data_IF_864925034641
#
_entry.id   IF_864925034641
#
_cell.length_a   1.000
_cell.length_b   1.000
_cell.length_c   1.000
_cell.angle_alpha   90.00
_cell.angle_beta   90.00
_cell.angle_gamma   90.00
#
_symmetry.space_group_name_H-M   'P 1'
#
loop_
_entity.id
_entity.type
_entity.pdbx_description
1 polymer ?
#
# COMPACT_ATOMS: atom_id res chain seq x y z
N UNK A 1 -11.29 11.44 1.80
CA UNK A 1 -10.79 10.24 1.15
C UNK A 1 -11.03 9.48 2.86
N UNK A 2 -11.33 7.99 2.40
CA UNK A 2 -11.69 7.22 3.43
C UNK A 2 -10.53 6.10 3.28
N UNK A 3 -9.73 5.28 4.26
CA UNK A 3 -8.83 4.42 4.09
C UNK A 3 -9.26 2.99 5.00
N UNK A 4 -10.11 1.96 4.88
CA UNK A 4 -10.68 1.38 5.52
C UNK A 4 -11.79 1.75 6.24
N UNK A 5 -12.51 0.76 7.37
CA UNK A 5 -12.20 -0.33 7.62
C UNK A 5 -12.40 -1.55 6.00
N UNK A 6 -11.64 -2.55 6.25
CA UNK A 6 -12.10 -4.17 5.19
C UNK A 6 -13.36 -3.84 5.19
N UNK A 7 -14.23 -4.47 4.26
CA UNK A 7 -15.22 -4.73 3.52
C UNK A 7 -15.12 -6.66 4.50
N UNK A 8 -16.07 -7.12 5.09
CA UNK A 8 -16.24 -8.56 5.26
C UNK A 8 -15.74 -9.35 4.46
N UNK A 9 -16.21 -9.35 2.98
CA UNK A 9 -15.53 -10.11 2.10
C UNK A 9 -14.30 -10.06 1.79
N UNK A 10 -13.63 -8.83 2.63
CA UNK A 10 -12.18 -8.74 2.24
C UNK A 10 -11.18 -9.19 3.70
N UNK A 11 -12.03 -9.06 4.62
CA UNK A 11 -11.46 -9.65 6.02
C UNK A 11 -11.60 -11.11 5.84
N UNK A 12 -12.85 -11.92 5.44
CA UNK A 12 -12.94 -13.24 5.38
C UNK A 12 -11.69 -13.81 4.36
N UNK A 13 -11.55 -13.06 3.46
CA UNK A 13 -10.55 -13.69 2.23
C UNK A 13 -9.46 -13.65 2.83
N UNK A 14 -8.64 -12.53 3.73
CA UNK A 14 -7.00 -12.19 4.36
C UNK A 14 -7.07 -13.11 5.44
N UNK A 15 -8.35 -13.62 6.00
CA UNK A 15 -8.59 -14.39 7.42
C UNK A 15 -9.08 -15.51 7.03
N UNK A 16 -9.82 -15.85 6.91
CA UNK A 16 -10.48 -17.19 6.57
C UNK A 16 -9.62 -17.96 5.63
N UNK A 17 -8.70 -17.84 4.88
CA UNK A 17 -7.69 -18.58 4.07
C UNK A 17 -6.29 -18.81 4.92
N UNK A 18 -5.99 -17.58 5.41
CA UNK A 18 -4.50 -17.84 6.80
C UNK A 18 -5.31 -18.90 7.54
N UNK A 19 -6.54 -18.88 7.91
CA UNK A 19 -6.93 -20.25 9.21
C UNK A 19 -6.90 -21.20 8.57
N UNK A 20 -7.24 -21.55 7.14
CA UNK A 20 -7.81 -22.87 6.58
C UNK A 20 -6.61 -23.13 5.90
N UNK A 21 -5.06 -23.01 5.94
CA UNK A 21 -4.43 -22.79 5.71
C UNK A 21 -3.40 -23.30 6.74
N UNK A 22 -3.40 -22.92 8.12
CA UNK A 22 -2.47 -22.97 9.09
C UNK A 22 -3.28 -24.06 9.60
N UNK A 23 -4.54 -24.20 10.14
CA UNK A 23 -5.48 -24.76 11.02
C UNK A 23 -5.09 -26.43 10.23
N UNK A 24 -5.23 -26.55 9.33
CA UNK A 24 -4.94 -27.82 8.67
C UNK A 24 -3.02 -28.70 9.18
N UNK A 25 -2.89 -27.39 9.10
CA UNK A 25 -0.87 -27.71 9.19
C UNK A 25 -0.95 -27.79 10.83
N UNK A 26 -1.07 -27.20 11.91
CA UNK A 26 -1.32 -27.25 13.31
C UNK A 26 -2.04 -28.69 13.51
N UNK A 27 -3.36 -28.77 13.23
CA UNK A 27 -3.95 -29.99 13.55
C UNK A 27 -3.09 -31.26 12.96
N UNK A 28 -2.63 -31.28 11.98
CA UNK A 28 -1.85 -32.16 11.48
C UNK A 28 -0.58 -32.62 12.68
N UNK A 29 -0.02 -31.15 12.91
CA UNK A 29 1.29 -31.70 13.76
C UNK A 29 0.75 -31.67 14.99
N UNK A 30 -0.62 -30.96 16.01
CA UNK A 30 -0.82 -31.58 16.74
C UNK A 30 -1.54 -33.29 16.83
N UNK A 31 -2.14 -33.85 16.06
CA UNK A 31 -3.24 -34.95 15.94
C UNK A 31 -1.83 -36.21 15.86
N UNK A 32 -0.70 -36.04 15.51
CA UNK A 32 0.22 -36.38 15.72
C UNK A 32 0.68 -37.11 16.95
N UNK A 33 1.01 -38.52 17.13
CA UNK A 33 1.22 -39.01 18.35
C UNK A 33 2.86 -38.30 18.72
N UNK A 34 2.78 -38.07 20.39
CA UNK A 34 4.84 -37.64 20.13
C UNK A 34 5.35 -38.23 19.98
N UNK A 35 5.38 -39.57 20.23
CA UNK A 35 6.62 -40.31 19.36
C UNK A 35 6.61 -40.34 18.25
N UNK A 36 6.26 -39.16 17.18
CA UNK A 36 6.47 -39.00 15.21
C UNK A 36 7.30 -38.08 15.07
N UNK A 37 7.34 -36.92 16.09
CA UNK A 37 8.19 -36.01 15.43
C UNK A 37 9.23 -35.93 16.10
N UNK A 38 10.04 -37.04 16.95
CA UNK A 38 11.35 -37.19 17.27
C UNK A 38 12.14 -38.80 16.45
N UNK A 39 10.98 -39.05 15.45
CA UNK A 39 11.60 -40.47 14.64
C UNK A 39 12.67 -39.50 13.51
N UNK A 40 13.67 -39.54 13.45
CA UNK A 40 13.92 -37.91 12.86
C UNK A 40 14.27 -38.41 11.61
N UNK A 41 13.78 -37.04 10.64
CA UNK A 41 14.76 -36.41 9.39
C UNK A 41 15.56 -36.57 10.62
N UNK A 42 16.72 -37.25 10.06
CA UNK A 42 18.58 -37.32 10.50
C UNK A 42 19.06 -35.96 10.39
N UNK A 43 18.71 -34.73 10.92
CA UNK A 43 18.87 -33.20 10.59
C UNK A 43 19.82 -33.07 11.60
N UNK A 44 20.96 -32.97 11.75
CA UNK A 44 21.94 -32.57 12.47
C UNK A 44 21.24 -31.51 13.37
N UNK A 45 21.73 -31.23 14.73
CA UNK A 45 21.11 -30.42 16.25
C UNK A 45 20.65 -29.26 15.82
N UNK A 46 22.24 -28.57 14.83
CA UNK A 46 22.35 -27.36 14.62
C UNK A 46 20.71 -27.34 13.42
N UNK A 47 20.45 -27.94 12.17
CA UNK A 47 19.22 -28.13 11.46
C UNK A 47 18.12 -27.97 11.85
N UNK A 48 18.07 -29.46 13.04
CA UNK A 48 16.94 -29.45 14.07
C UNK A 48 16.59 -27.67 15.07
N UNK A 49 17.44 -27.02 15.69
CA UNK A 49 17.48 -25.77 15.56
C UNK A 49 16.97 -24.50 14.89
N UNK A 50 17.93 -24.06 13.59
CA UNK A 50 17.14 -23.61 12.20
C UNK A 50 16.43 -23.73 12.11
N UNK A 51 15.41 -24.78 11.99
CA UNK A 51 14.13 -25.41 11.58
C UNK A 51 12.88 -24.90 12.95
N UNK A 52 13.61 -25.14 13.98
CA UNK A 52 12.78 -24.59 15.18
C UNK A 52 12.90 -23.05 15.06
N UNK A 53 13.69 -22.37 14.87
CA UNK A 53 13.52 -21.12 14.75
C UNK A 53 13.02 -20.39 13.55
N UNK A 54 13.35 -21.13 12.30
CA UNK A 54 12.29 -20.64 11.60
C UNK A 54 10.66 -21.01 11.85
N UNK A 55 10.14 -22.14 11.74
CA UNK A 55 8.86 -22.35 12.67
C UNK A 55 8.48 -21.35 13.65
N UNK A 56 8.98 -20.75 14.54
CA UNK A 56 8.75 -19.95 15.47
C UNK A 56 8.52 -18.57 14.70
N UNK A 57 9.15 -18.02 13.77
CA UNK A 57 9.17 -16.71 13.06
C UNK A 57 8.01 -16.64 11.99
N UNK A 58 8.13 -18.00 11.60
CA UNK A 58 6.76 -18.38 10.51
C UNK A 58 5.45 -18.30 11.67
N UNK A 59 5.39 -18.51 12.72
CA UNK A 59 4.09 -18.77 13.87
C UNK A 59 4.05 -16.95 14.23
N UNK A 60 5.08 -16.36 14.77
CA UNK A 60 4.74 -15.02 15.34
C UNK A 60 4.47 -14.15 13.83
N UNK A 61 4.86 -14.34 12.72
CA UNK A 61 4.65 -13.79 11.43
C UNK A 61 3.39 -13.71 11.16
N UNK A 62 2.68 -15.16 10.87
CA UNK A 62 1.58 -15.23 11.31
C UNK A 62 0.20 -14.66 12.26
N UNK A 63 0.40 -14.75 13.73
CA UNK A 63 -0.31 -14.06 14.45
C UNK A 63 -0.28 -12.63 14.31
N UNK A 64 0.97 -11.91 14.09
CA UNK A 64 1.03 -10.62 13.87
C UNK A 64 0.34 -10.23 12.65
N UNK A 65 0.25 -11.29 11.12
CA UNK A 65 -0.36 -10.58 9.89
C UNK A 65 -1.84 -10.91 10.22
N UNK A 66 -2.41 -11.70 11.21
CA UNK A 66 -3.90 -11.80 11.20
C UNK A 66 -4.59 -10.47 12.43
N UNK A 67 -3.60 -10.66 13.65
CA UNK A 67 -3.72 -9.34 14.21
C UNK A 67 -3.68 -8.01 13.49
N UNK A 68 -3.06 -7.79 12.33
CA UNK A 68 -3.49 -6.78 11.45
C UNK A 68 -4.53 -6.63 10.68
N UNK A 69 -4.95 -7.91 10.32
CA UNK A 69 -5.82 -8.16 9.57
C UNK A 69 -7.42 -7.78 10.59
N UNK A 70 -7.58 -8.27 11.55
CA UNK A 70 -8.43 -7.83 12.44
C UNK A 70 -8.57 -6.44 12.84
N UNK A 71 -7.21 -5.84 13.41
CA UNK A 71 -6.94 -4.18 13.00
C UNK A 71 -7.81 -3.57 12.03
N UNK A 72 -7.79 -3.95 10.62
CA UNK A 72 -7.95 -2.97 9.33
C UNK A 72 -9.55 -3.41 9.63
N UNK A 73 -10.49 -4.50 9.95
CA UNK A 73 -11.61 -4.70 9.57
C UNK A 73 -12.18 -3.75 11.37
N UNK A 74 -11.42 -3.47 11.97
CA UNK A 74 -12.10 -2.56 13.28
C UNK A 74 -11.49 -1.02 13.49
N UNK A 75 -10.82 -0.78 12.23
CA UNK A 75 -10.10 0.74 12.62
C UNK A 75 -10.31 1.41 10.84
N UNK A 76 -10.74 2.47 10.74
CA UNK A 76 -10.87 3.19 9.79
C UNK A 76 -10.30 4.71 10.01
N UNK A 77 -9.40 5.51 9.00
CA UNK A 77 -9.08 6.86 8.70
C UNK A 77 -9.57 7.14 7.40
N UNK A 78 -10.32 8.61 8.39
CA UNK A 78 -11.05 9.38 7.03
C UNK A 78 -9.83 10.90 7.28
N UNK A 79 -9.30 11.43 6.37
CA UNK A 79 -8.95 12.51 5.57
C UNK A 79 -9.64 13.58 5.31
N UNK A 80 -9.78 14.39 5.73
CA UNK A 80 -10.16 16.02 5.67
C UNK A 80 -9.26 16.60 5.70
N UNK A 81 -9.83 17.88 4.78
CA UNK A 81 -8.70 18.86 4.11
C UNK A 81 -7.74 20.03 5.40
N UNK A 82 -8.70 19.40 6.95
CA UNK A 82 -8.24 20.41 8.18
C UNK A 82 -7.71 19.10 9.03
N UNK A 83 -8.03 18.16 8.99
CA UNK A 83 -7.51 17.09 10.03
C UNK A 83 -7.74 15.64 9.60
N UNK A 84 -6.96 14.19 10.31
CA UNK A 84 -7.53 13.48 9.98
C UNK A 84 -8.09 12.60 11.28
N UNK A 85 -9.48 12.27 10.87
CA UNK A 85 -10.12 11.27 11.67
C UNK A 85 -10.08 9.59 11.58
N UNK A 86 -9.72 9.33 13.13
CA UNK A 86 -9.51 7.56 13.06
C UNK A 86 -10.73 6.64 13.89
N UNK A 87 -11.68 6.45 13.31
CA UNK A 87 -12.69 5.42 13.65
C UNK A 87 -12.10 4.38 14.30
N UNK A 88 -12.46 3.65 15.26
CA UNK A 88 -12.27 2.52 16.04
C UNK A 88 -13.75 1.80 16.36
N UNK A 89 -13.70 0.45 16.43
CA UNK A 89 -14.79 0.04 16.63
C UNK A 89 -14.30 -1.08 17.97
N UNK A 90 -14.62 -1.03 19.17
CA UNK A 90 -14.39 -2.16 19.97
C UNK A 90 -15.26 -2.13 21.09
N UNK A 91 -15.83 -3.58 20.83
CA UNK A 91 -16.65 -4.03 22.06
C UNK A 91 -18.02 -3.32 21.92
N UNK A 92 -18.42 -3.28 20.83
CA UNK A 92 -19.44 -2.57 20.43
C UNK A 92 -19.86 -1.18 20.38
N UNK A 93 -19.01 -0.38 20.70
CA UNK A 93 -18.80 1.01 21.28
C UNK A 93 -18.07 1.38 19.77
N UNK A 94 -18.46 2.52 19.19
CA UNK A 94 -17.46 3.56 18.09
C UNK A 94 -16.76 4.37 18.83
N UNK A 95 -15.51 4.89 18.72
CA UNK A 95 -14.39 5.76 19.14
C UNK A 95 -14.16 6.60 18.02
N UNK A 96 -13.64 7.77 18.07
CA UNK A 96 -13.26 8.66 17.55
C UNK A 96 -12.31 9.93 18.00
N UNK A 97 -11.26 9.93 17.34
CA UNK A 97 -9.89 10.86 17.86
C UNK A 97 -9.89 11.40 16.33
N UNK A 98 -9.45 12.10 16.55
CA UNK A 98 -8.88 13.62 15.93
C UNK A 98 -7.65 14.13 15.82
N UNK A 99 -6.90 14.27 14.54
CA UNK A 99 -5.62 14.89 14.90
C UNK A 99 -5.49 15.77 13.86
N UNK A 100 -5.14 16.77 13.73
CA UNK A 100 -5.08 18.04 12.96
C UNK A 100 -3.91 17.93 12.15
N UNK A 101 -3.60 18.25 11.10
CA UNK A 101 -2.79 18.08 10.35
C UNK A 101 -1.18 19.19 10.80
N UNK A 102 -1.75 20.26 11.37
CA UNK A 102 -0.47 20.77 12.17
C UNK A 102 -0.39 19.71 13.33
N UNK A 103 -0.85 19.01 13.85
CA UNK A 103 0.15 17.89 15.01
C UNK A 103 0.53 17.19 14.63
N UNK A 104 -0.17 16.56 13.46
CA UNK A 104 0.60 15.52 12.39
C UNK A 104 2.40 15.12 11.77
N UNK A 105 3.03 14.37 12.40
CA UNK A 105 3.77 13.86 11.94
C UNK A 105 4.18 13.73 10.64
N UNK A 106 5.03 13.71 9.84
CA UNK A 106 5.31 12.41 8.34
C UNK A 106 5.18 11.08 8.88
N UNK A 107 4.49 10.52 8.15
CA UNK A 107 4.35 8.89 8.34
C UNK A 107 6.00 8.08 8.12
N UNK A 108 5.56 7.58 9.45
CA UNK A 108 6.49 7.01 9.65
C UNK A 108 7.35 5.75 8.75
N UNK A 109 8.38 5.65 8.17
CA UNK A 109 8.60 4.46 7.75
C UNK A 109 8.88 3.14 8.34
N UNK A 110 8.38 2.04 7.92
CA UNK A 110 8.12 0.79 8.95
C UNK A 110 9.14 0.07 8.96
N UNK A 111 9.26 -0.15 10.16
CA UNK A 111 10.70 -0.95 11.07
C UNK A 111 10.39 -2.33 10.52
N UNK A 112 11.21 -2.55 9.56
CA UNK A 112 11.75 -3.83 9.04
C UNK A 112 10.72 -3.92 7.35
N UNK A 113 10.43 -2.58 6.88
CA UNK A 113 10.11 -2.74 5.89
C UNK A 113 11.40 -3.21 4.87
N UNK A 114 12.77 -3.37 4.74
CA UNK A 114 13.53 -4.13 3.93
C UNK A 114 13.50 -5.65 3.99
N UNK A 115 12.94 -5.93 5.23
CA UNK A 115 12.46 -7.71 5.63
C UNK A 115 11.39 -8.17 4.90
N UNK A 116 10.19 -6.86 4.73
CA UNK A 116 9.26 -7.02 3.92
C UNK A 116 9.16 -6.85 2.42
N UNK A 117 10.29 -6.31 1.81
CA UNK A 117 10.63 -6.25 0.18
C UNK A 117 11.24 -7.56 -0.11
N UNK A 118 12.38 -8.05 0.98
CA UNK A 118 12.73 -9.43 0.76
C UNK A 118 12.22 -10.63 0.15
N UNK A 119 10.89 -10.57 1.34
CA UNK A 119 9.45 -11.71 1.14
C UNK A 119 8.90 -11.46 0.02
N UNK A 120 8.79 -9.96 -0.49
CA UNK A 120 8.27 -9.48 -1.51
C UNK A 120 9.01 -10.21 -3.06
N UNK A 121 9.90 -9.74 -2.94
CA UNK A 121 10.91 -10.14 -3.73
C UNK A 121 11.53 -11.67 -3.83
N UNK A 122 11.40 -12.55 -2.76
CA UNK A 122 11.19 -14.30 -2.83
C UNK A 122 10.39 -14.61 -3.21
N UNK A 123 8.99 -13.94 -2.69
CA UNK A 123 7.62 -14.35 -3.29
C UNK A 123 7.06 -14.25 -5.18
N UNK A 124 7.77 -13.10 -5.46
CA UNK A 124 7.78 -13.16 -6.46
C UNK A 124 8.67 -13.84 -7.96
N UNK A 125 10.04 -14.39 -7.05
CA UNK A 125 11.23 -15.45 -7.62
C UNK A 125 10.05 -16.61 -7.75
N UNK A 126 9.64 -17.07 -6.26
CA UNK A 126 8.52 -18.17 -6.70
C UNK A 126 7.50 -17.91 -7.83
N UNK A 127 7.20 -17.14 -7.84
CA UNK A 127 5.94 -16.61 -8.80
C UNK A 127 6.33 -16.88 -10.46
N UNK A 128 7.46 -16.25 -10.73
CA UNK A 128 8.42 -16.44 -11.96
C UNK A 128 8.80 -18.11 -11.91
N UNK A 129 9.14 -18.80 -11.24
CA UNK A 129 9.43 -20.01 -10.84
C UNK A 129 8.77 -21.49 -11.75
N UNK A 130 7.08 -20.40 -11.77
CA UNK A 130 6.19 -21.64 -12.39
C UNK A 130 5.34 -22.25 -11.44
N UNK A 131 5.90 -21.42 -10.26
CA UNK A 131 4.55 -21.96 -9.03
C UNK A 131 3.43 -21.23 -8.97
N UNK A 132 2.85 -20.84 -9.58
CA UNK A 132 1.39 -19.78 -9.85
C UNK A 132 0.48 -19.96 -9.02
N UNK A 133 0.26 -21.23 -8.26
CA UNK A 133 -0.62 -22.07 -7.96
C UNK A 133 -0.41 -21.43 -6.30
N UNK A 134 1.11 -21.52 -5.60
CA UNK A 134 1.54 -20.92 -4.37
C UNK A 134 1.44 -19.51 -4.86
N UNK A 135 0.80 -18.61 -5.77
CA UNK A 135 1.10 -17.34 -5.61
C UNK A 135 -0.87 -16.87 -4.75
N UNK A 136 -1.68 -17.94 -5.58
CA UNK A 136 -2.93 -17.60 -4.45
C UNK A 136 -2.83 -17.85 -3.18
N UNK A 137 -1.68 -18.47 -2.54
CA UNK A 137 -1.26 -18.86 -1.17
C UNK A 137 -0.80 -17.58 -0.55
N UNK A 138 -0.32 -16.40 -1.57
CA UNK A 138 0.34 -14.87 -1.14
C UNK A 138 -0.83 -14.14 -0.61
N UNK A 139 -0.52 -14.35 0.77
CA UNK A 139 -1.83 -13.03 1.66
C UNK A 139 -1.68 -11.81 1.12
N UNK A 140 -3.10 -11.72 0.75
CA UNK A 140 -3.16 -9.77 0.60
C UNK A 140 -1.53 -9.33 1.71
N UNK A 141 -0.96 -8.31 1.24
CA UNK A 141 0.07 -7.63 2.30
C UNK A 141 -0.61 -6.90 3.11
N UNK A 142 -0.05 -6.94 4.51
CA UNK A 142 -0.94 -6.12 5.85
C UNK A 142 0.69 -5.26 5.86
N UNK A 143 0.46 -3.81 6.41
CA UNK A 143 1.31 -3.00 5.89
C UNK A 143 0.66 -2.24 7.14
N UNK A 144 1.68 -1.76 8.22
CA UNK A 144 1.31 -1.01 9.08
C UNK A 144 1.71 0.84 8.93
N UNK A 145 0.57 1.69 9.21
CA UNK A 145 0.89 3.00 8.50
C UNK A 145 0.93 3.80 9.92
N UNK A 146 2.04 4.05 10.22
CA UNK A 146 2.11 5.18 11.82
C UNK A 146 2.11 6.78 11.24
N UNK A 147 1.10 6.80 12.57
CA UNK A 147 0.83 8.54 12.57
C UNK A 147 1.03 8.87 13.73
N UNK A 148 1.85 10.24 13.61
CA UNK A 148 2.09 10.52 15.58
C UNK A 148 1.60 11.82 15.74
N UNK A 149 1.59 12.25 17.27
CA UNK A 149 1.66 13.74 16.91
C UNK A 149 2.72 14.09 17.45
N UNK A 150 3.07 15.29 17.12
CA UNK A 150 3.96 16.59 17.20
C UNK A 150 3.87 17.08 18.48
N UNK A 151 2.58 17.05 19.34
CA UNK A 151 2.65 17.98 20.59
C UNK A 151 2.52 17.00 21.50
N UNK A 152 2.29 15.44 21.30
CA UNK A 152 1.96 14.79 22.18
C UNK A 152 2.51 13.39 22.06
N UNK A 153 3.84 13.16 22.88
CA UNK A 153 4.76 12.09 22.64
C UNK A 153 3.69 10.56 22.74
N UNK A 154 2.71 10.70 23.66
CA UNK A 154 1.32 9.51 23.80
C UNK A 154 0.59 9.30 22.92
N UNK A 155 0.52 9.92 21.79
CA UNK A 155 -0.68 10.17 20.83
C UNK A 155 -0.19 9.85 19.66
N UNK A 156 -0.07 8.16 19.42
CA UNK A 156 -0.09 7.32 17.96
C UNK A 156 -0.84 6.67 17.96
N UNK A 157 -0.92 6.86 16.36
CA UNK A 157 -1.61 5.87 15.55
C UNK A 157 -0.93 4.77 15.37
N UNK A 158 -1.46 3.38 15.05
CA UNK A 158 -1.37 2.64 14.31
C UNK A 158 -2.11 2.32 13.52
N UNK A 159 -2.27 2.31 12.43
CA UNK A 159 -3.15 1.92 11.24
C UNK A 159 -2.95 0.41 10.44
N UNK A 160 -3.41 -0.63 10.92
CA UNK A 160 -3.11 -1.72 9.25
C UNK A 160 -4.33 -1.61 7.89
N UNK A 161 -2.95 -1.12 7.02
CA UNK A 161 -3.75 -1.22 5.66
C UNK A 161 -3.46 -2.80 4.93
N UNK A 162 -4.61 -3.21 4.61
CA UNK A 162 -4.89 -4.18 4.07
C UNK A 162 -5.18 -4.78 2.50
N UNK A 163 -4.62 -4.99 1.47
CA UNK A 163 -5.14 -5.33 0.23
C UNK A 163 -4.41 -4.52 -0.84
N UNK A 164 -4.02 -4.82 -2.17
CA UNK A 164 -3.52 -4.30 -3.27
C UNK A 164 -3.58 -2.67 -2.88
N UNK A 165 -5.29 -2.08 -3.09
CA UNK A 165 -5.39 -0.89 -2.92
C UNK A 165 -4.75 -0.03 -1.75
N UNK A 166 -4.06 -0.31 -0.86
CA UNK A 166 -4.16 -0.16 0.08
C UNK A 166 -2.29 -0.03 0.21
N UNK A 167 -1.91 -0.30 -0.98
CA UNK A 167 -0.28 -0.37 -1.06
C UNK A 167 0.34 1.08 -0.29
N UNK A 168 1.39 0.67 0.38
CA UNK A 168 1.86 2.35 1.61
C UNK A 168 1.38 3.43 0.50
N UNK A 169 2.68 3.14 -0.92
CA UNK A 169 2.67 4.55 -1.55
C UNK A 169 1.58 5.52 -2.16
N UNK A 170 0.06 4.70 -2.18
CA UNK A 170 -0.92 4.84 -2.34
C UNK A 170 -1.58 6.14 -1.16
N UNK A 171 -1.65 5.21 0.06
CA UNK A 171 -1.78 5.84 1.52
C UNK A 171 -1.13 6.88 1.67
N UNK A 172 0.09 7.01 1.64
CA UNK A 172 0.98 8.04 1.71
C UNK A 172 0.64 9.26 0.67
N UNK A 173 0.39 8.94 -0.43
CA UNK A 173 0.06 10.01 -1.86
C UNK A 173 -1.28 10.53 -1.31
N UNK A 174 -2.29 9.53 -0.50
CA UNK A 174 -3.58 10.39 -0.34
C UNK A 174 -3.24 11.36 1.08
N UNK A 175 -2.31 10.65 1.95
CA UNK A 175 -2.15 11.45 3.14
C UNK A 175 -1.57 12.80 3.03
N UNK A 176 -0.49 13.09 2.17
CA UNK A 176 0.50 13.95 1.52
C UNK A 176 -0.76 14.95 0.50
N UNK A 177 -1.71 14.25 0.15
CA UNK A 177 -2.52 15.49 -0.43
C UNK A 177 -3.14 16.18 -0.07
N UNK A 178 -3.47 15.80 1.43
CA UNK A 178 -4.25 16.91 2.28
C UNK A 178 -3.25 17.14 3.65
N UNK A 179 -2.03 16.79 3.62
CA UNK A 179 -0.77 17.12 4.59
C UNK A 179 -0.08 18.48 4.13
N UNK A 180 0.09 18.05 3.06
CA UNK A 180 1.27 18.81 2.19
C UNK A 180 1.45 20.07 2.51
N UNK A 181 0.57 21.05 2.60
CA UNK A 181 0.42 22.62 2.95
C UNK A 181 0.54 22.61 4.61
N UNK A 182 0.05 22.13 5.48
CA UNK A 182 0.67 22.16 6.65
C UNK A 182 2.19 21.61 7.29
N UNK A 183 2.71 20.58 6.04
CA UNK A 183 3.84 20.09 6.37
C UNK A 183 4.95 21.53 5.88
N UNK A 184 4.44 21.86 4.62
CA UNK A 184 4.96 23.10 4.15
C UNK A 184 5.25 24.47 5.15
N UNK A 185 3.90 24.91 5.73
CA UNK A 185 4.12 25.62 6.48
C UNK A 185 4.58 25.52 8.02
N UNK A 186 4.73 24.46 8.49
CA UNK A 186 5.90 24.28 9.61
C UNK A 186 6.77 23.98 9.24
N UNK A 187 7.51 23.42 8.35
CA UNK A 187 9.13 23.67 8.10
C UNK A 187 9.30 21.90 8.56
N UNK A 188 8.51 20.89 8.23
CA UNK A 188 8.78 19.67 8.11
C UNK A 188 8.97 18.96 7.32
N UNK A 189 8.31 19.59 5.75
CA UNK A 189 8.97 19.68 4.88
C UNK A 189 9.56 20.79 4.19
N UNK A 190 10.58 20.57 3.66
CA UNK A 190 11.03 21.52 2.34
C UNK A 190 11.11 21.40 1.06
N UNK A 191 10.84 22.60 0.07
CA UNK A 191 11.15 22.27 -1.30
C UNK A 191 12.71 22.38 -1.30
N UNK A 192 13.14 21.42 -2.83
CA UNK A 192 14.83 22.08 -2.36
C UNK A 192 14.98 23.07 -4.03
N UNK A 193 15.76 23.51 -3.41
CA UNK A 193 16.55 24.83 -4.04
C UNK A 193 16.97 24.43 -5.74
N UNK A 194 16.27 24.50 -6.52
CA UNK A 194 16.40 24.59 -8.38
C UNK A 194 15.44 23.10 -8.53
N UNK A 195 14.55 22.77 -7.86
CA UNK A 195 13.40 21.75 -7.72
C UNK A 195 12.06 22.83 -7.58
N UNK A 196 11.91 23.79 -7.36
CA UNK A 196 10.43 24.82 -7.24
C UNK A 196 9.30 24.20 -8.08
N UNK A 197 8.19 24.06 -7.49
CA UNK A 197 6.81 23.91 -8.67
C UNK A 197 7.21 24.86 -10.07
N UNK A 198 6.73 24.58 -11.05
CA UNK A 198 6.71 25.41 -12.31
C UNK A 198 5.32 24.63 -13.20
N UNK A 199 5.17 25.86 -14.24
CA UNK A 199 4.34 25.15 -14.74
C UNK A 199 4.86 24.25 -16.35
N UNK A 200 6.04 23.96 -16.29
CA UNK A 200 7.09 22.86 -16.96
C UNK A 200 7.45 21.83 -15.92
N UNK A 201 7.56 22.10 -14.54
CA UNK A 201 7.42 20.64 -13.62
C UNK A 201 6.04 20.33 -12.85
N UNK A 202 5.41 19.88 -13.28
CA UNK A 202 4.08 19.60 -13.13
C UNK A 202 4.19 18.25 -12.29
N UNK A 203 4.93 17.72 -12.00
CA UNK A 203 5.22 16.03 -11.27
C UNK A 203 5.89 16.76 -9.93
N UNK A 204 5.03 17.12 -8.55
CA UNK A 204 5.87 16.82 -7.66
C UNK A 204 5.84 15.25 -6.59
N UNK A 205 7.10 15.28 -6.56
CA UNK A 205 7.90 13.91 -5.24
C UNK A 205 7.56 14.55 -4.37
N UNK A 206 6.99 14.00 -3.58
CA UNK A 206 7.39 14.15 -1.98
C UNK A 206 8.22 12.93 -1.63
N UNK A 207 9.35 12.74 -0.96
CA UNK A 207 10.29 12.55 -0.28
C UNK A 207 9.77 12.40 1.03
N UNK A 208 9.27 11.16 1.87
CA UNK A 208 9.16 11.29 3.76
C UNK A 208 10.20 10.77 4.50
N UNK A 209 11.24 10.63 3.98
CA UNK A 209 12.23 9.82 4.07
C UNK A 209 13.56 11.02 4.67
N UNK A 210 13.29 11.58 3.47
CA UNK A 210 14.73 12.74 3.55
C UNK A 210 13.36 14.31 3.57
N UNK A 211 12.73 13.61 3.97
CA UNK A 211 11.21 15.23 4.30
C UNK A 211 11.35 16.36 3.03
N UNK A 212 11.93 15.98 2.04
CA UNK A 212 11.58 17.30 0.51
C UNK A 212 10.87 16.78 -0.57
N UNK A 213 10.50 18.12 -0.65
CA UNK A 213 9.98 17.89 -1.59
C UNK A 213 10.66 18.56 -3.09
N UNK A 214 10.05 18.16 -4.25
CA UNK A 214 11.10 18.19 -5.58
C UNK A 214 9.85 18.02 -7.06
N UNK A 215 9.63 19.30 -7.13
CA UNK A 215 9.44 18.94 -8.72
C UNK A 215 10.10 18.39 -9.79
N UNK A 216 9.35 17.64 -11.05
CA UNK A 216 9.50 17.13 -11.84
C UNK A 216 9.04 17.46 -13.57
N UNK A 217 9.36 17.96 -14.13
CA UNK A 217 8.58 17.61 -15.41
C UNK A 217 8.48 16.21 -15.51
N UNK A 218 7.43 15.62 -16.76
CA UNK A 218 7.24 14.56 -16.75
C UNK A 218 7.76 13.41 -17.42
N UNK A 219 8.63 14.43 -18.32
CA UNK A 219 9.57 13.30 -18.97
C UNK A 219 11.07 12.67 -18.11
N UNK A 220 11.18 13.26 -17.04
CA UNK A 220 12.01 13.21 -16.19
C UNK A 220 11.93 12.09 -15.71
N UNK A 221 10.78 11.60 -15.38
CA UNK A 221 9.58 10.41 -14.91
C UNK A 221 9.65 9.19 -15.08
N UNK A 222 10.54 8.42 -14.95
CA UNK A 222 10.49 6.96 -15.33
C UNK A 222 10.63 6.14 -13.98
N UNK A 223 9.48 5.87 -13.80
CA UNK A 223 9.73 4.88 -13.08
C UNK A 223 8.78 3.27 -13.44
N UNK A 224 9.83 1.99 -13.45
CA UNK A 224 9.20 1.34 -13.97
C UNK A 224 8.35 0.64 -13.05
N UNK A 225 7.67 0.67 -12.80
CA UNK A 225 6.27 -0.30 -11.83
C UNK A 225 5.59 -0.62 -12.53
N UNK A 226 5.21 -2.28 -13.18
CA UNK A 226 4.26 -2.67 -13.46
C UNK A 226 3.23 -2.25 -13.46
N UNK A 227 2.22 -1.93 -14.68
CA UNK A 227 0.90 -1.54 -14.85
C UNK A 227 0.22 -2.66 -13.70
N UNK A 228 -0.30 -1.85 -12.34
CA UNK A 228 -1.44 -2.78 -12.00
C UNK A 228 -2.52 -3.32 -12.72
N UNK A 229 -2.46 -4.12 -13.60
CA UNK A 229 -3.49 -5.11 -13.54
C UNK A 229 -4.04 -5.33 -12.49
N UNK A 230 -5.09 -4.60 -12.19
CA UNK A 230 -6.32 -5.53 -11.45
C UNK A 230 -7.01 -5.84 -12.27
N UNK A 231 -7.16 -7.18 -12.02
CA UNK A 231 -7.33 -8.17 -12.74
C UNK A 231 -9.15 -8.42 -12.69
N UNK A 232 -9.22 -7.48 -13.58
CA UNK A 232 -10.85 -7.57 -14.07
C UNK A 232 -10.91 -9.14 -14.61
N UNK A 233 -11.43 -10.05 -13.97
CA UNK A 233 -11.75 -11.33 -14.17
C UNK A 233 -12.60 -11.32 -13.09
N UNK A 234 -14.15 -11.26 -12.94
CA UNK A 234 -14.66 -12.23 -12.80
C UNK A 234 -16.43 -11.44 -13.70
N UNK A 235 -16.71 -12.00 -14.76
CA UNK A 235 -17.61 -11.49 -15.28
C UNK A 235 -17.80 -9.99 -16.01
N UNK A 236 -18.33 -10.42 -17.11
CA UNK A 236 -18.73 -8.96 -18.74
C UNK A 236 -19.56 -8.08 -17.69
N UNK A 237 -18.82 -7.08 -17.67
CA UNK A 237 -19.99 -5.70 -17.35
C UNK A 237 -21.53 -6.45 -18.07
N UNK A 238 -22.18 -6.27 -17.59
CA UNK A 238 -23.64 -6.13 -18.25
C UNK A 238 -24.00 -4.73 -18.60
N UNK A 239 -24.23 -3.98 -19.77
CA UNK A 239 -24.80 -2.91 -19.95
C UNK A 239 -25.56 -2.69 -18.69
N UNK A 240 -25.16 -1.26 -17.94
CA UNK A 240 -26.13 -0.58 -17.12
C UNK A 240 -27.73 -0.99 -17.28
N UNK A 241 -28.40 -1.65 -16.38
CA UNK A 241 -30.00 -1.13 -16.67
C UNK A 241 -30.24 -0.07 -16.87
N UNK A 242 -30.32 0.97 -17.48
CA UNK A 242 -31.30 1.99 -17.00
C UNK A 242 -32.59 1.97 -16.18
N UNK A 243 -32.78 1.89 -14.67
CA UNK A 243 -33.98 1.69 -13.87
C UNK A 243 -35.28 2.79 -14.66
N UNK A 244 -36.46 2.37 -15.36
CA UNK A 244 -37.30 3.12 -16.05
C UNK A 244 -38.38 2.87 -14.97
N UNK A 245 -38.94 3.77 -14.34
CA UNK A 245 -40.15 3.77 -13.85
C UNK A 245 -41.29 2.75 -14.95
N UNK A 246 -42.40 2.07 -13.78
CA UNK A 246 -43.69 1.32 -14.72
C UNK A 246 -44.61 2.44 -16.11
N UNK A 247 -44.24 3.46 -15.60
CA UNK A 247 -44.78 4.77 -16.54
C UNK A 247 -43.44 5.27 -17.82
N UNK A 248 -42.16 5.03 -17.66
CA UNK A 248 -41.27 4.63 -18.62
C UNK A 248 -40.72 5.94 -18.71
N UNK A 249 -41.10 6.57 -17.48
CA UNK A 249 -39.51 7.75 -17.15
C UNK A 249 -38.31 7.16 -16.42
N UNK A 250 -37.41 7.53 -16.91
CA UNK A 250 -35.89 8.04 -16.80
C UNK A 250 -36.32 8.14 -14.68
N UNK A 251 -35.93 7.07 -14.25
CA UNK A 251 -35.46 7.41 -12.89
C UNK A 251 -33.89 8.12 -12.57
N UNK A 252 -34.33 9.25 -12.34
CA UNK A 252 -33.03 10.14 -12.08
C UNK A 252 -32.08 9.75 -10.58
N UNK A 253 -31.14 9.67 -10.85
CA UNK A 253 -30.14 8.91 -9.54
C UNK A 253 -30.02 9.98 -8.87
N UNK A 254 -30.44 9.71 -7.49
CA UNK A 254 -30.49 10.92 -6.24
C UNK A 254 -29.24 10.70 -5.97
N UNK A 255 -28.32 12.15 -6.30
CA UNK A 255 -27.39 12.66 -6.22
C UNK A 255 -27.11 12.87 -4.62
N UNK A 256 -27.49 12.55 -3.68
CA UNK A 256 -27.48 12.94 -2.51
C UNK A 256 -26.79 12.38 -1.31
N UNK A 257 -27.15 10.91 -1.87
CA UNK A 257 -25.88 10.02 -0.91
C UNK A 257 -24.50 9.85 -1.83
N UNK A 258 -23.32 10.29 -0.76
CA UNK A 258 -22.19 9.82 -1.41
C UNK A 258 -21.71 9.05 -2.48
N UNK A 259 -21.08 8.82 -3.36
CA UNK A 259 -20.45 8.13 -4.33
C UNK A 259 -19.82 6.56 -3.64
N UNK A 260 -20.46 5.64 -3.50
CA UNK A 260 -19.91 4.23 -3.43
C UNK A 260 -18.58 4.61 -3.47
N UNK A 261 -17.92 3.76 -2.99
CA UNK A 261 -16.09 3.35 -2.86
C UNK A 261 -15.97 2.78 -4.35
N UNK A 262 -16.58 2.13 -4.89
CA UNK A 262 -16.67 1.40 -6.42
C UNK A 262 -16.74 2.39 -7.82
N UNK A 263 -17.39 3.30 -7.30
CA UNK A 263 -17.35 4.52 -8.82
C UNK A 263 -16.75 5.26 -8.38
N UNK A 264 -16.23 5.72 -7.21
CA UNK A 264 -14.58 6.67 -7.14
C UNK A 264 -13.38 5.75 -7.87
N UNK A 265 -13.72 4.57 -7.38
CA UNK A 265 -12.59 3.50 -8.15
C UNK A 265 -12.75 3.69 -9.58
N UNK A 266 -13.54 3.31 -10.14
CA UNK A 266 -13.84 3.07 -11.53
C UNK A 266 -13.34 4.40 -12.09
N UNK A 267 -14.03 5.54 -11.89
CA UNK A 267 -13.97 6.81 -12.58
C UNK A 267 -12.03 7.16 -12.24
N UNK A 268 -11.87 6.88 -11.43
CA UNK A 268 -10.06 6.83 -11.07
C UNK A 268 -9.33 6.09 -11.88
N UNK A 269 -9.70 4.43 -11.63
CA UNK A 269 -9.68 3.73 -13.04
C UNK A 269 -8.98 3.92 -14.55
N UNK A 270 -10.24 4.69 -14.96
CA UNK A 270 -10.16 5.82 -16.22
C UNK A 270 -9.41 6.18 -16.27
N UNK A 271 -9.26 7.71 -15.22
CA UNK A 271 -8.06 8.92 -15.55
C UNK A 271 -6.65 8.12 -15.51
N UNK A 272 -6.82 6.90 -15.01
CA UNK A 272 -5.02 6.11 -14.54
C UNK A 272 -4.80 5.71 -15.78
N UNK A 273 -5.78 5.18 -17.01
CA UNK A 273 -5.78 4.79 -18.30
C UNK A 273 -5.31 5.50 -19.46
N UNK A 274 -5.68 6.61 -18.61
CA UNK A 274 -5.90 7.96 -20.09
C UNK A 274 -4.33 8.67 -19.87
N UNK A 275 -3.83 8.85 -18.94
CA UNK A 275 -2.62 9.46 -18.68
C UNK A 275 -1.33 8.80 -18.69
N UNK A 276 -1.30 7.59 -18.94
CA UNK A 276 0.50 6.83 -19.30
C UNK A 276 0.92 6.64 -17.86
N UNK A 277 0.32 7.26 -16.99
CA UNK A 277 1.42 7.19 -15.56
C UNK A 277 2.03 6.09 -15.63
N UNK A 278 2.82 5.39 -15.16
CA UNK A 278 3.27 4.03 -14.94
C UNK A 278 3.31 4.19 -13.41
N UNK A 279 3.10 5.42 -12.55
CA UNK A 279 3.10 5.78 -11.08
C UNK A 279 1.83 6.33 -10.47
N UNK A 280 1.46 5.61 -9.75
CA UNK A 280 0.51 6.36 -8.94
C UNK A 280 0.37 7.87 -8.15
N UNK A 281 0.13 8.66 -9.09
CA UNK A 281 -0.03 9.84 -8.49
C UNK A 281 -1.59 10.69 -8.39
N UNK A 282 -1.75 11.46 -7.32
CA UNK A 282 -3.11 12.49 -7.33
C UNK A 282 -2.92 13.84 -7.53
N UNK A 283 -4.21 14.51 -8.32
CA UNK A 283 -4.33 15.82 -8.53
C UNK A 283 -4.13 16.74 -7.32
N UNK A 284 -3.05 17.53 -7.60
CA UNK A 284 -2.71 18.58 -6.38
C UNK A 284 -2.93 20.23 -6.80
N UNK A 285 -4.32 20.62 -7.35
CA UNK A 285 -4.36 21.75 -7.79
C UNK A 285 -4.25 21.78 -9.06
N UNK A 286 -3.04 22.54 -9.90
CA UNK A 286 -2.51 22.47 -10.96
C UNK A 286 -1.29 21.76 -11.32
N UNK A 287 -1.30 20.36 -10.44
CA UNK A 287 0.37 19.72 -10.43
C UNK A 287 -0.36 17.76 -9.86
N UNK A 288 0.82 17.09 -10.05
CA UNK A 288 0.33 15.69 -10.00
C UNK A 288 1.41 15.61 -8.58
N UNK A 289 0.77 14.83 -7.34
CA UNK A 289 1.71 14.87 -5.87
C UNK A 289 1.61 13.14 -6.03
N UNK A 290 3.31 12.55 -6.27
CA UNK A 290 3.15 11.42 -5.44
C UNK A 290 3.81 11.50 -4.03
N UNK A 291 3.53 10.78 -3.24
CA UNK A 291 4.18 10.62 -1.83
C UNK A 291 5.20 9.35 -1.50
N UNK A 292 6.23 9.07 -1.22
CA UNK A 292 6.71 7.94 -0.79
C UNK A 292 7.84 7.69 0.47
N UNK A 293 8.87 7.00 0.62
CA UNK A 293 9.66 6.99 1.30
C UNK A 293 11.47 7.49 0.55
N UNK A 294 11.26 6.92 -0.62
CA UNK A 294 12.64 6.80 -1.53
C UNK A 294 12.31 6.98 -2.86
N UNK A 295 10.85 8.36 -3.26
CA UNK A 295 10.73 8.41 -4.87
C UNK A 295 11.78 9.34 -5.33
N UNK A 296 12.31 10.33 -4.71
CA UNK A 296 13.41 11.20 -5.40
C UNK A 296 14.48 10.31 -5.66
N UNK A 297 15.12 9.35 -4.64
CA UNK A 297 16.18 8.51 -5.08
C UNK A 297 15.73 7.43 -6.55
N UNK A 298 14.43 7.10 -6.44
CA UNK A 298 14.17 6.24 -7.37
C UNK A 298 14.49 6.84 -8.93
N UNK A 299 13.69 7.98 -9.00
CA UNK A 299 13.52 8.91 -10.09
C UNK A 299 15.04 8.90 -10.37
N UNK A 300 15.57 9.75 -9.59
CA UNK A 300 17.21 9.84 -9.98
C UNK A 300 17.96 8.69 -10.14
N UNK A 301 17.84 7.79 -9.65
CA UNK A 301 18.87 6.45 -10.11
C UNK A 301 18.15 5.74 -11.74
N UNK A 302 17.05 5.82 -12.15
CA UNK A 302 16.67 5.55 -13.08
C UNK A 302 16.98 6.75 -14.00
N UNK A 303 16.75 8.45 -14.07
CA UNK A 303 17.55 9.26 -14.92
C UNK A 303 19.26 8.79 -15.56
N UNK A 304 20.07 8.55 -14.31
CA UNK A 304 21.29 8.44 -13.96
C UNK A 304 21.68 6.91 -14.79
N UNK A 305 20.73 5.30 -14.78
CA UNK A 305 20.66 4.82 -15.44
C UNK A 305 20.52 4.69 -16.81
N UNK A 306 19.40 5.64 -17.59
CA UNK A 306 18.72 5.99 -18.75
C UNK A 306 19.58 6.93 -19.57
N UNK A 307 20.73 7.83 -19.17
CA UNK A 307 21.57 8.72 -19.28
C UNK A 307 23.10 7.91 -19.88
N UNK A 308 23.33 6.77 -18.98
CA UNK A 308 24.60 6.06 -19.06
C UNK A 308 23.83 5.16 -20.31
N UNK A 309 22.94 4.50 -20.37
CA UNK A 309 22.47 3.93 -21.19
C UNK A 309 22.47 4.75 -22.96
N UNK A 310 21.95 5.75 -22.88
CA UNK A 310 22.32 6.34 -24.16
C UNK A 310 23.86 7.06 -24.17
N UNK A 311 24.78 6.86 -23.65
CA UNK A 311 26.10 7.40 -23.92
C UNK A 311 26.79 6.13 -25.18
N UNK A 312 27.07 7.09 -25.99
CA UNK A 312 27.48 6.20 -26.82
C UNK A 312 28.86 5.50 -26.40
N UNK A 313 29.00 3.91 -26.84
CA UNK A 313 29.74 2.92 -26.68
C UNK A 313 31.23 3.90 -27.54
N UNK A 314 32.05 4.17 -26.44
CA UNK A 314 33.37 4.82 -27.00
C UNK A 314 33.96 2.90 -27.57
N UNK A 315 33.94 3.53 -28.87
CA UNK A 315 34.92 2.14 -29.67
C UNK A 315 35.99 2.17 -29.58
N UNK A 316 36.60 0.93 -29.01
CA UNK A 316 38.29 0.54 -28.84
C UNK A 316 39.11 1.57 -30.08
N UNK A 317 39.90 2.12 -29.56
CA UNK A 317 40.90 3.02 -30.18
C UNK A 317 41.48 1.70 -30.98
N UNK A 318 41.64 2.00 -32.13
CA UNK A 318 42.51 1.10 -33.14
C UNK A 318 43.89 0.81 -32.87
N UNK A 319 44.54 -0.19 -32.37
CA UNK A 319 45.84 -0.54 -32.11
C UNK A 319 46.90 -0.17 -32.87
#
# INVERSE_FOLDING_TARGET
>A
MRLGPLSWTQFWRGFGWRLMLFGPLVGWLAWRKQGTLLAPLALPWWAQLALGILVLIALITFGHQLWLNWQAAHVALVLTPSEAWLFQRRGGRTYFERMPWQEATLPELPRGWHVLELISALVHFISHAGLQVLAVFIPDHAYELRLRSRYDAGRRWRIALVGAQHHPRFSLTYIAAYALPHWLQSGLVRTEPGYEPSPERRFLALDLKNRMLRAYAFREVRLDEGRIQVDSDEGATPARNESFNPDGSRVESDHSLSPDSAQVEQVEREHLRRFELPAFAVRYGNYWLRADWDIIKRIESRRAASETAAAPLQSPKPA
#
